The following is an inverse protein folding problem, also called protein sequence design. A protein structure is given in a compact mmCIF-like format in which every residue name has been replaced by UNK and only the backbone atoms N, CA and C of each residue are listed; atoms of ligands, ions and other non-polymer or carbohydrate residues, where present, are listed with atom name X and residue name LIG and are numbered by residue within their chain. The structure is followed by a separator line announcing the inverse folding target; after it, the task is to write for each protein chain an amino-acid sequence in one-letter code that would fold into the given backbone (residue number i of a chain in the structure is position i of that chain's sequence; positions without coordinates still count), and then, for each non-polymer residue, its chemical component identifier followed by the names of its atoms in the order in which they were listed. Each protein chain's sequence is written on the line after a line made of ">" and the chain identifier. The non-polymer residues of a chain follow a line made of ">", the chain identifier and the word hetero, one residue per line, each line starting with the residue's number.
data_IF_223314786143
#
_entry.id   IF_223314786143
#
_cell.length_a   1.000
_cell.length_b   1.000
_cell.length_c   1.000
_cell.angle_alpha   90.00
_cell.angle_beta   90.00
_cell.angle_gamma   90.00
#
_symmetry.space_group_name_H-M   'P 1'
#
loop_
_entity.id
_entity.type
_entity.pdbx_description
1 polymer ?
#
# COMPACT_ATOMS: atom_id res chain seq x y z
N UNK A 1 32.10 33.80 -33.58
CA UNK A 1 31.81 33.73 -32.48
C UNK A 1 31.30 34.22 -31.44
N UNK A 2 30.23 34.33 -31.52
CA UNK A 2 29.59 35.44 -30.45
C UNK A 2 28.32 34.87 -29.86
N UNK A 3 28.99 33.44 -28.15
CA UNK A 3 28.12 33.05 -27.77
C UNK A 3 26.95 34.08 -27.18
N UNK A 4 26.08 33.97 -27.31
CA UNK A 4 24.44 34.30 -26.23
C UNK A 4 23.94 33.56 -25.90
N UNK A 5 24.74 33.30 -24.36
CA UNK A 5 23.64 32.38 -23.72
C UNK A 5 22.14 33.12 -23.43
N UNK A 6 21.16 32.82 -23.97
CA UNK A 6 19.60 32.46 -24.10
C UNK A 6 19.86 31.68 -22.85
N UNK A 7 20.31 31.99 -21.70
CA UNK A 7 19.63 32.34 -20.44
C UNK A 7 18.65 32.65 -20.06
N UNK A 8 17.18 32.41 -20.57
CA UNK A 8 15.65 32.67 -20.64
C UNK A 8 15.49 31.91 -19.12
N UNK A 9 15.04 33.13 -18.64
CA UNK A 9 15.02 32.41 -16.77
C UNK A 9 13.59 31.87 -16.54
N UNK A 10 13.07 31.50 -17.84
CA UNK A 10 11.39 30.72 -18.04
C UNK A 10 12.42 29.08 -18.20
N UNK A 11 13.23 28.98 -19.15
CA UNK A 11 14.23 27.51 -19.55
C UNK A 11 14.85 26.91 -17.98
N UNK A 12 15.45 27.78 -17.43
CA UNK A 12 16.13 27.19 -16.13
C UNK A 12 15.31 26.83 -15.33
N UNK A 13 13.97 27.73 -15.24
CA UNK A 13 13.10 27.30 -14.31
C UNK A 13 12.56 26.17 -14.65
N UNK A 14 11.99 25.65 -15.81
CA UNK A 14 11.65 24.33 -16.18
C UNK A 14 12.62 23.01 -16.08
N UNK A 15 13.61 23.34 -16.18
CA UNK A 15 14.72 22.47 -16.40
C UNK A 15 14.90 21.82 -14.51
N UNK A 16 14.90 23.08 -13.20
CA UNK A 16 14.39 22.96 -12.26
C UNK A 16 13.37 21.96 -11.83
N UNK A 17 12.35 22.43 -12.59
CA UNK A 17 10.80 21.24 -12.02
C UNK A 17 10.88 20.08 -12.51
N UNK A 18 11.65 20.13 -13.92
CA UNK A 18 11.85 18.64 -14.23
C UNK A 18 12.83 18.29 -13.49
N UNK A 19 14.09 18.50 -13.26
CA UNK A 19 14.87 18.04 -12.19
C UNK A 19 14.10 17.07 -10.62
N UNK A 20 13.31 18.51 -10.27
CA UNK A 20 12.64 18.02 -9.05
C UNK A 20 11.31 16.83 -8.93
N UNK A 21 10.63 17.24 -10.36
CA UNK A 21 9.55 15.90 -10.53
C UNK A 21 10.49 14.77 -10.82
N UNK A 22 11.27 14.69 -11.50
CA UNK A 22 11.85 13.26 -11.94
C UNK A 22 12.64 12.86 -10.30
N UNK A 23 13.46 13.66 -9.21
CA UNK A 23 13.64 13.34 -7.84
C UNK A 23 12.00 12.76 -7.37
N UNK A 24 10.98 13.30 -7.48
CA UNK A 24 9.78 13.01 -6.57
C UNK A 24 9.55 11.43 -7.20
N UNK A 25 8.86 11.31 -8.70
CA UNK A 25 8.88 10.20 -9.36
C UNK A 25 9.68 8.89 -8.74
N UNK A 26 11.35 8.93 -8.62
CA UNK A 26 11.96 8.34 -8.59
C UNK A 26 11.46 7.55 -7.21
N UNK A 27 11.46 8.73 -5.93
CA UNK A 27 11.46 8.15 -4.84
C UNK A 27 9.98 7.85 -4.69
N UNK A 28 8.94 8.17 -5.18
CA UNK A 28 7.67 7.64 -5.28
C UNK A 28 7.86 5.82 -5.45
N UNK A 29 8.17 5.77 -6.61
CA UNK A 29 8.19 4.12 -6.92
C UNK A 29 9.04 3.68 -6.32
N UNK A 30 10.30 3.91 -5.72
CA UNK A 30 10.93 3.29 -4.32
C UNK A 30 10.11 2.87 -3.36
N UNK A 31 9.70 3.65 -3.06
CA UNK A 31 8.25 3.51 -2.37
C UNK A 31 7.47 2.64 -2.55
N UNK A 32 6.62 2.47 -3.79
CA UNK A 32 5.78 1.70 -4.02
C UNK A 32 6.76 0.38 -4.16
N UNK A 33 7.53 -0.34 -4.02
CA UNK A 33 8.60 -1.12 -4.69
C UNK A 33 8.69 -1.69 -3.27
N UNK A 34 8.82 -1.01 -1.95
CA UNK A 34 9.05 -1.18 -0.74
C UNK A 34 8.08 -1.64 -0.47
N UNK A 35 6.94 -1.29 -0.48
CA UNK A 35 5.34 -1.93 -0.34
C UNK A 35 5.12 -3.04 -0.92
N UNK A 36 5.56 -2.91 -2.12
CA UNK A 36 5.31 -4.42 -2.89
C UNK A 36 6.02 -5.55 -2.42
N UNK A 37 7.51 -4.99 -2.05
CA UNK A 37 8.36 -6.41 -1.06
C UNK A 37 7.70 -6.75 -0.16
N UNK A 38 7.06 -5.77 1.32
CA UNK A 38 6.40 -5.98 1.86
C UNK A 38 5.50 -6.67 1.74
N UNK A 39 4.38 -6.31 0.72
CA UNK A 39 3.10 -7.11 0.52
C UNK A 39 3.45 -8.71 0.25
N UNK A 40 4.48 -9.10 -0.33
CA UNK A 40 4.88 -10.16 -0.69
C UNK A 40 5.52 -11.07 0.50
N UNK A 41 6.22 -10.45 1.49
CA UNK A 41 6.39 -10.63 2.75
C UNK A 41 4.80 -11.34 3.65
N UNK A 42 4.31 -10.54 3.99
CA UNK A 42 2.99 -10.77 4.21
C UNK A 42 2.22 -12.08 3.59
N UNK A 43 2.11 -11.47 2.78
CA UNK A 43 1.39 -13.23 1.87
C UNK A 43 2.11 -14.45 2.29
N UNK A 44 3.62 -14.36 1.78
CA UNK A 44 4.09 -15.86 2.03
C UNK A 44 3.60 -15.99 2.97
N UNK A 45 3.92 -15.40 4.37
CA UNK A 45 4.05 -15.64 5.69
C UNK A 45 2.62 -16.54 5.97
N UNK A 46 1.55 -15.30 5.64
CA UNK A 46 0.20 -16.19 5.85
C UNK A 46 -0.13 -17.61 4.94
N UNK A 47 0.24 -17.70 3.46
CA UNK A 47 0.30 -18.74 3.05
C UNK A 47 0.65 -20.01 3.52
N UNK A 48 1.99 -19.56 4.62
CA UNK A 48 2.87 -20.81 5.34
C UNK A 48 2.12 -21.08 6.44
N UNK A 49 1.83 -19.69 7.24
CA UNK A 49 0.55 -20.30 8.13
C UNK A 49 -0.42 -21.03 8.28
N UNK A 50 -1.43 -20.69 7.54
CA UNK A 50 -2.40 -21.35 6.80
C UNK A 50 -2.18 -22.66 6.37
N UNK A 51 -0.89 -23.22 5.43
CA UNK A 51 -0.55 -24.49 5.06
C UNK A 51 0.09 -25.26 6.34
N UNK A 52 0.46 -24.68 7.47
CA UNK A 52 0.69 -25.61 8.59
C UNK A 52 -0.45 -25.92 9.48
N UNK A 53 -1.13 -24.66 9.77
CA UNK A 53 -2.68 -25.39 10.21
C UNK A 53 -3.39 -26.15 9.50
N UNK A 54 -3.39 -26.44 8.40
CA UNK A 54 -3.85 -27.41 7.74
C UNK A 54 -3.25 -29.10 7.87
N UNK A 55 -2.13 -28.53 7.88
CA UNK A 55 -1.39 -30.10 8.16
C UNK A 55 -1.84 -30.58 9.36
N UNK A 56 -1.54 -29.76 10.60
CA UNK A 56 -2.20 -30.23 11.90
C UNK A 56 -3.15 -30.83 12.16
N UNK A 57 -4.14 -29.97 11.54
CA UNK A 57 -5.81 -30.38 10.99
C UNK A 57 -5.73 -31.82 10.41
N UNK A 58 -5.22 -31.88 9.25
CA UNK A 58 -5.43 -33.31 8.97
C UNK A 58 -4.41 -34.62 9.44
N UNK A 59 -2.91 -34.10 10.23
CA UNK A 59 -2.71 -35.01 11.18
C UNK A 59 -3.72 -35.23 12.46
N UNK A 60 -4.49 -34.18 13.03
CA UNK A 60 -5.40 -34.61 13.73
C UNK A 60 -6.17 -35.18 13.44
N UNK A 61 -7.32 -34.87 12.41
CA UNK A 61 -8.01 -36.00 11.74
C UNK A 61 -7.75 -37.67 11.53
N UNK A 62 -6.78 -38.05 11.29
CA UNK A 62 -6.20 -38.84 11.00
C UNK A 62 -5.50 -40.10 12.24
N UNK A 63 -5.18 -39.18 13.48
CA UNK A 63 -4.90 -39.91 14.25
C UNK A 63 -5.97 -40.16 15.22
N UNK A 64 -7.29 -38.66 15.80
CA UNK A 64 -8.65 -39.27 16.41
C UNK A 64 -9.32 -37.90 15.82
N UNK A 65 -10.39 -38.37 15.11
CA UNK A 65 -11.35 -37.42 15.04
C UNK A 65 -11.99 -36.65 16.03
N UNK A 66 -12.25 -37.24 17.45
CA UNK A 66 -12.49 -36.53 18.56
C UNK A 66 -11.88 -35.83 19.20
N UNK A 67 -10.37 -35.75 18.77
CA UNK A 67 -9.25 -34.71 19.05
C UNK A 67 -9.61 -33.68 18.48
N UNK A 68 -9.80 -33.85 16.82
CA UNK A 68 -10.51 -32.75 16.41
C UNK A 68 -11.61 -31.83 16.63
N UNK A 69 -12.67 -32.15 17.32
CA UNK A 69 -13.78 -31.68 17.42
C UNK A 69 -13.17 -30.53 19.04
N UNK A 70 -12.29 -30.79 19.56
CA UNK A 70 -11.23 -29.73 20.51
C UNK A 70 -10.89 -28.60 20.26
N UNK A 71 -10.12 -29.09 19.29
CA UNK A 71 -9.65 -27.90 18.35
C UNK A 71 -10.32 -27.01 17.47
N UNK A 72 -11.13 -27.56 16.53
CA UNK A 72 -12.30 -26.99 15.40
C UNK A 72 -13.43 -26.28 16.49
N UNK A 73 -12.49 -24.57 16.91
CA UNK A 73 -13.61 -24.28 17.29
C UNK A 73 -14.09 -22.55 16.64
N UNK A 74 -14.54 -22.02 16.90
CA UNK A 74 -15.02 -20.49 15.58
C UNK A 74 -13.65 -19.71 15.73
N UNK A 75 -13.17 -19.59 17.02
CA UNK A 75 -11.53 -18.83 16.96
C UNK A 75 -10.94 -19.15 15.93
N UNK A 76 -10.42 -20.59 15.70
CA UNK A 76 -9.61 -21.05 15.18
C UNK A 76 -10.31 -20.79 13.34
N UNK A 77 -11.65 -21.43 13.92
CA UNK A 77 -11.88 -20.99 11.88
C UNK A 77 -11.92 -19.38 11.49
N UNK A 78 -12.34 -18.65 12.64
CA UNK A 78 -12.02 -17.21 12.14
C UNK A 78 -10.35 -16.59 11.94
N UNK A 79 -9.61 -17.26 12.67
CA UNK A 79 -8.11 -17.00 12.75
C UNK A 79 -7.38 -17.65 11.28
N UNK A 80 -7.55 -18.38 10.42
CA UNK A 80 -8.03 -18.76 9.32
C UNK A 80 -8.43 -18.38 7.96
N UNK A 81 -9.78 -17.94 8.29
CA UNK A 81 -10.58 -16.93 7.76
C UNK A 81 -9.80 -15.42 7.45
N UNK A 82 -9.69 -14.51 8.54
CA UNK A 82 -8.18 -13.66 8.67
C UNK A 82 -6.77 -13.92 7.98
N UNK A 83 -6.40 -15.08 7.74
CA UNK A 83 -4.85 -15.49 7.51
C UNK A 83 -5.38 -15.16 5.67
N UNK A 84 -6.68 -16.04 5.42
CA UNK A 84 -6.62 -15.96 3.72
C UNK A 84 -6.60 -14.55 3.61
N UNK A 85 -7.93 -13.98 4.22
CA UNK A 85 -8.54 -12.18 3.44
C UNK A 85 -7.54 -11.56 3.33
N UNK A 86 -5.91 -12.01 4.58
CA UNK A 86 -4.64 -11.02 4.85
C UNK A 86 -3.83 -10.75 3.42
N UNK A 87 -3.80 -12.57 3.62
CA UNK A 87 -3.09 -13.19 2.47
C UNK A 87 -3.78 -12.55 0.75
N UNK A 88 -4.87 -12.85 0.39
CA UNK A 88 -5.81 -12.37 -0.38
C UNK A 88 -5.68 -10.53 -0.55
N UNK A 89 -5.59 -9.68 0.13
CA UNK A 89 -5.22 -8.44 0.36
C UNK A 89 -4.01 -8.01 0.20
N UNK A 90 -2.47 -8.90 0.50
CA UNK A 90 -1.39 -8.78 0.67
C UNK A 90 -1.04 -9.34 -1.26
N UNK A 91 -1.53 -10.27 -1.57
CA UNK A 91 -1.52 -10.47 -3.10
C UNK A 91 -1.88 -9.58 -4.08
N UNK A 92 -3.36 -8.98 -3.67
CA UNK A 92 -3.67 -8.01 -4.65
C UNK A 92 -2.88 -6.70 -4.71
N UNK A 93 -2.03 -6.36 -3.27
CA UNK A 93 -0.98 -5.30 -3.40
C UNK A 93 -0.44 -5.52 -4.32
N UNK A 94 0.65 -6.60 -4.38
CA UNK A 94 1.40 -7.09 -5.25
C UNK A 94 1.85 -7.22 -6.85
N UNK A 95 -0.24 -7.59 -6.97
CA UNK A 95 -0.70 -7.98 -8.17
C UNK A 95 -0.54 -6.77 -9.26
N UNK A 96 -1.45 -5.39 -8.44
CA UNK A 96 -1.69 -4.14 -9.10
C UNK A 96 -0.86 -3.44 -9.71
N UNK A 97 -0.76 -3.83 -11.05
CA UNK A 97 -0.21 -2.96 -12.23
C UNK A 97 -1.25 -1.40 -12.01
N UNK A 98 -0.14 -0.20 -11.89
CA UNK A 98 -0.28 0.60 -11.22
C UNK A 98 0.63 1.81 -11.81
N UNK A 99 1.70 1.36 -11.65
CA UNK A 99 3.07 2.50 -11.34
C UNK A 99 3.23 3.10 -12.85
N UNK A 100 3.58 4.48 -13.11
CA UNK A 100 3.94 5.12 -14.03
C UNK A 100 5.05 5.27 -14.02
N UNK A 101 6.13 4.84 -14.58
CA UNK A 101 7.38 4.80 -14.21
C UNK A 101 8.34 6.06 -15.23
N UNK A 102 7.62 6.64 -16.23
CA UNK A 102 8.04 7.74 -17.18
C UNK A 102 7.53 7.93 -18.22
N UNK A 103 8.03 8.59 -19.56
CA UNK A 103 7.73 8.42 -20.95
C UNK A 103 7.30 7.57 -22.05
N UNK A 104 6.25 7.30 -22.47
CA UNK A 104 6.23 6.46 -23.87
C UNK A 104 7.10 6.67 -24.96
N UNK A 105 7.49 6.07 -25.62
CA UNK A 105 8.73 6.08 -26.69
C UNK A 105 8.15 6.71 -27.83
N UNK A 106 6.63 7.07 -27.87
CA UNK A 106 5.96 7.60 -29.00
C UNK A 106 6.25 9.12 -28.18
N UNK A 107 5.75 9.36 -27.14
CA UNK A 107 6.03 10.59 -26.12
C UNK A 107 7.78 11.32 -26.69
N UNK A 108 8.48 10.46 -26.45
CA UNK A 108 9.59 10.69 -27.20
C UNK A 108 10.64 10.94 -28.08
N UNK A 109 9.18 10.55 -29.55
CA UNK A 109 9.67 11.04 -30.89
C UNK A 109 9.16 12.22 -30.65
N UNK A 110 7.82 12.38 -30.42
CA UNK A 110 7.32 13.35 -30.74
C UNK A 110 8.03 15.03 -30.00
N UNK A 111 8.81 14.61 -29.10
CA UNK A 111 9.76 15.59 -28.36
C UNK A 111 10.76 16.30 -29.38
N UNK A 112 11.62 15.02 -30.28
CA UNK A 112 12.50 15.16 -31.02
C UNK A 112 12.10 16.31 -32.03
N UNK A 113 11.07 16.91 -32.75
CA UNK A 113 10.88 18.09 -33.61
C UNK A 113 10.47 19.36 -32.61
N UNK A 114 10.67 19.33 -31.26
CA UNK A 114 9.94 20.32 -30.44
C UNK A 114 11.25 21.14 -29.75
N UNK A 115 11.17 22.66 -30.00
CA UNK A 115 11.98 23.50 -29.09
C UNK A 115 12.08 23.40 -27.98
N UNK A 116 12.90 23.28 -27.05
CA UNK A 116 13.72 23.09 -25.86
C UNK A 116 12.73 23.44 -24.84
N UNK A 117 12.43 24.44 -25.17
CA UNK A 117 10.98 25.09 -24.07
C UNK A 117 10.03 24.16 -24.07
N UNK A 118 9.62 23.50 -24.94
CA UNK A 118 7.95 23.18 -25.34
C UNK A 118 8.45 21.55 -24.96
N UNK A 119 9.59 21.10 -25.36
CA UNK A 119 10.00 19.69 -24.75
C UNK A 119 9.81 19.67 -23.57
N UNK A 120 10.39 20.90 -22.30
CA UNK A 120 10.84 21.33 -20.76
C UNK A 120 9.08 21.32 -20.18
N UNK A 121 8.19 21.99 -21.05
CA UNK A 121 7.12 21.84 -20.27
C UNK A 121 5.88 21.25 -20.66
N UNK A 122 6.31 20.33 -21.72
CA UNK A 122 5.57 19.01 -21.89
C UNK A 122 6.13 17.94 -20.96
N UNK A 123 7.74 17.73 -20.99
CA UNK A 123 8.00 16.52 -19.67
C UNK A 123 7.78 17.16 -18.41
N UNK A 124 7.24 18.19 -18.02
CA UNK A 124 7.05 18.90 -16.62
C UNK A 124 5.58 18.45 -16.18
N UNK A 125 4.88 18.74 -17.30
CA UNK A 125 3.42 18.52 -17.65
C UNK A 125 3.36 16.66 -17.23
N UNK A 126 3.69 16.12 -18.16
CA UNK A 126 4.18 14.43 -17.60
C UNK A 126 4.22 13.88 -16.66
N UNK A 127 5.19 14.69 -15.96
CA UNK A 127 5.66 13.88 -14.67
C UNK A 127 4.91 14.44 -13.68
N UNK A 128 4.34 15.50 -13.50
CA UNK A 128 2.73 15.57 -12.78
C UNK A 128 1.86 14.63 -12.73
N UNK A 129 1.65 14.57 -14.10
CA UNK A 129 0.55 13.21 -14.35
C UNK A 129 0.94 12.03 -13.61
N UNK A 130 2.15 11.87 -14.22
CA UNK A 130 2.62 10.13 -13.70
C UNK A 130 2.88 10.67 -11.91
N UNK A 131 3.07 11.17 -11.47
CA UNK A 131 3.21 11.78 -10.01
C UNK A 131 1.88 11.79 -9.13
N UNK A 132 0.63 12.32 -9.68
CA UNK A 132 -0.40 11.74 -9.60
C UNK A 132 -1.11 10.62 -9.58
N UNK A 133 -0.87 9.99 -10.41
CA UNK A 133 -1.39 8.72 -10.79
C UNK A 133 -0.81 7.51 -9.64
N UNK A 134 0.85 7.60 -9.55
CA UNK A 134 1.24 6.86 -8.75
C UNK A 134 0.78 7.48 -7.04
N UNK A 135 0.65 8.65 -6.80
CA UNK A 135 -0.05 9.22 -5.37
C UNK A 135 -1.42 7.99 -5.48
N UNK A 136 -2.48 7.93 -5.93
CA UNK A 136 -3.66 7.59 -5.89
C UNK A 136 -2.74 5.87 -6.04
N UNK A 137 -2.08 5.23 -6.90
CA UNK A 137 -1.91 3.71 -6.46
C UNK A 137 -0.78 3.73 -4.95
N UNK A 138 -0.29 4.28 -4.33
CA UNK A 138 0.11 4.62 -3.47
C UNK A 138 -0.74 4.13 -2.14
N UNK A 139 -2.08 5.58 -1.99
CA UNK A 139 -2.86 4.95 -1.10
C UNK A 139 -3.81 4.15 -1.28
N UNK A 140 -3.89 3.33 -2.31
CA UNK A 140 -4.56 1.76 -2.39
C UNK A 140 -3.88 0.84 -1.89
N UNK A 141 -2.82 0.87 -2.33
CA UNK A 141 -1.38 -0.71 -2.19
C UNK A 141 -1.07 0.11 -0.79
N UNK A 142 -1.30 1.22 0.06
CA UNK A 142 -0.31 1.05 1.26
C UNK A 142 -2.07 0.79 2.27
N UNK A 143 -3.26 1.48 1.63
CA UNK A 143 -4.48 0.68 2.82
C UNK A 143 -4.64 -0.89 2.22
N UNK A 144 -4.29 -1.48 1.63
CA UNK A 144 -4.31 -2.84 1.26
C UNK A 144 -3.02 -3.46 2.14
N UNK A 145 -1.73 -3.59 2.26
CA UNK A 145 -1.13 -3.17 2.81
C UNK A 145 -1.48 -3.76 4.42
N UNK A 146 -1.70 -2.34 4.88
CA UNK A 146 -2.47 -2.13 6.48
C UNK A 146 -3.54 -2.82 6.74
N UNK A 147 -4.41 -3.08 6.24
CA UNK A 147 -5.41 -4.35 6.42
C UNK A 147 -5.09 -5.96 6.03
N UNK A 148 -3.67 -6.00 5.32
CA UNK A 148 -2.94 -7.20 5.32
C UNK A 148 -2.57 -7.59 6.93
N UNK A 149 -1.61 -6.49 7.26
CA UNK A 149 -0.72 -6.61 8.40
C UNK A 149 -1.96 -6.86 9.62
N UNK A 150 -3.02 -5.91 9.80
CA UNK A 150 -3.81 -6.10 10.75
C UNK A 150 -4.63 -7.65 10.62
N UNK A 151 -5.04 -7.75 9.33
CA UNK A 151 -5.49 -9.50 9.41
C UNK A 151 -4.53 -10.61 9.57
N UNK A 152 -3.34 -10.14 9.75
CA UNK A 152 -2.65 -11.44 9.95
C UNK A 152 -2.52 -11.06 11.52
N UNK A 153 -2.40 -9.97 11.68
CA UNK A 153 -2.20 -9.77 13.61
C UNK A 153 -3.99 -10.21 14.13
N UNK A 154 -4.92 -10.20 13.51
CA UNK A 154 -6.11 -10.29 13.73
C UNK A 154 -5.74 -11.99 13.81
N UNK A 155 -5.46 -12.47 12.52
CA UNK A 155 -5.38 -14.09 13.00
C UNK A 155 -4.51 -14.66 14.15
N UNK A 156 -3.62 -14.52 13.90
CA UNK A 156 -2.49 -14.36 15.30
C UNK A 156 -3.26 -14.50 16.52
N UNK A 157 -4.04 -13.23 16.76
CA UNK A 157 -4.78 -13.00 17.97
C UNK A 157 -5.95 -14.41 18.52
N UNK A 158 -6.71 -14.20 17.13
CA UNK A 158 -7.73 -15.46 17.02
C UNK A 158 -7.55 -16.71 17.04
N UNK A 159 -6.10 -17.12 16.67
CA UNK A 159 -5.61 -18.51 16.98
C UNK A 159 -5.02 -18.63 18.00
N UNK A 160 -4.84 -17.94 19.26
CA UNK A 160 -4.52 -18.07 20.41
C UNK A 160 -5.67 -17.67 20.97
N UNK A 161 -6.58 -17.08 20.88
CA UNK A 161 -8.36 -17.61 21.53
C UNK A 161 -8.69 -18.93 21.20
N UNK A 162 -8.53 -19.14 19.96
CA UNK A 162 -8.96 -21.11 19.67
C UNK A 162 -7.80 -21.72 20.36
N UNK A 163 -6.64 -21.77 20.83
CA UNK A 163 -5.67 -22.47 21.67
C UNK A 163 -6.59 -22.10 22.99
N UNK A 164 -6.38 -21.00 23.74
CA UNK A 164 -6.71 -21.08 24.79
C UNK A 164 -8.29 -21.75 25.22
N UNK A 165 -9.03 -21.06 23.96
CA UNK A 165 -10.43 -21.97 24.41
C UNK A 165 -10.68 -23.75 24.20
N UNK A 166 -9.24 -23.72 23.20
CA UNK A 166 -9.33 -25.27 23.58
C UNK A 166 -8.87 -26.17 24.72
N UNK A 167 -8.27 -25.56 25.40
CA UNK A 167 -7.69 -26.02 26.90
C UNK A 167 -8.55 -25.45 28.02
N UNK A 168 -9.17 -24.50 27.93
CA UNK A 168 -9.56 -23.52 28.91
C UNK A 168 -11.70 -23.78 29.00
N UNK A 169 -12.17 -23.66 27.56
CA UNK A 169 -13.70 -23.85 27.69
C UNK A 169 -13.66 -21.95 27.15
N UNK A 170 -12.44 -21.74 28.25
CA UNK A 170 -13.45 -19.81 28.36
C UNK A 170 -12.87 -18.97 26.76
N UNK A 171 -13.69 -18.90 25.80
CA UNK A 171 -13.46 -18.39 24.84
C UNK A 171 -13.41 -16.49 24.75
N UNK A 172 -15.21 -16.29 25.38
CA UNK A 172 -15.00 -14.76 25.39
C UNK A 172 -14.82 -13.68 26.18
N UNK A 173 -13.61 -14.20 26.86
CA UNK A 173 -12.54 -13.14 27.77
C UNK A 173 -11.66 -13.33 26.90
N UNK A 174 -10.55 -14.04 26.36
CA UNK A 174 -9.66 -13.83 25.79
C UNK A 174 -9.92 -12.93 24.13
N UNK A 175 -11.31 -13.72 23.57
CA UNK A 175 -11.75 -13.04 22.30
C UNK A 175 -11.84 -11.42 22.73
N UNK A 176 -12.24 -10.96 23.95
CA UNK A 176 -12.77 -9.85 23.78
C UNK A 176 -11.72 -8.75 24.02
N UNK A 177 -10.51 -9.59 24.71
CA UNK A 177 -9.41 -8.43 24.87
C UNK A 177 -8.41 -8.53 23.36
N UNK A 178 -8.69 -9.73 22.65
CA UNK A 178 -8.04 -9.75 21.37
C UNK A 178 -8.73 -8.80 20.55
N UNK A 179 -10.24 -8.72 20.51
CA UNK A 179 -11.15 -8.05 19.29
C UNK A 179 -10.72 -6.09 20.13
N UNK A 180 -11.11 -5.75 21.34
CA UNK A 180 -10.06 -4.68 21.81
C UNK A 180 -8.59 -4.41 21.62
N UNK A 181 -7.54 -5.24 21.32
CA UNK A 181 -6.08 -5.18 20.87
C UNK A 181 -6.64 -4.97 19.41
N UNK A 182 -7.01 -5.68 18.46
CA UNK A 182 -7.18 -4.95 17.16
C UNK A 182 -7.70 -3.67 16.71
N UNK A 183 -8.87 -3.40 17.51
CA UNK A 183 -9.19 -1.76 17.15
C UNK A 183 -8.71 -0.94 18.12
N UNK A 184 -7.65 -1.54 18.67
CA UNK A 184 -6.71 -0.39 19.07
C UNK A 184 -5.80 0.12 17.96
N UNK A 185 -4.87 -0.88 17.69
CA UNK A 185 -4.11 -0.88 16.79
C UNK A 185 -4.91 -0.55 15.02
N UNK A 186 -5.87 -0.74 14.71
CA UNK A 186 -6.52 -0.42 13.71
C UNK A 186 -6.65 1.42 13.96
N UNK A 187 -6.89 2.26 15.62
CA UNK A 187 -6.95 3.42 15.96
C UNK A 187 -5.41 3.90 15.73
N UNK A 188 -4.12 3.29 16.21
CA UNK A 188 -3.20 3.72 15.94
C UNK A 188 -2.55 3.92 14.56
N UNK A 189 -2.64 3.04 13.81
CA UNK A 189 -2.60 2.99 12.41
C UNK A 189 -3.29 4.41 11.39
N UNK A 190 -4.53 4.78 12.18
CA UNK A 190 -5.40 5.58 11.43
C UNK A 190 -6.04 5.07 10.14
N UNK A 191 -6.25 3.76 10.28
CA UNK A 191 -7.32 3.19 9.47
C UNK A 191 -8.62 4.17 8.72
N UNK A 192 -9.61 4.45 10.05
CA UNK A 192 -10.45 5.35 9.65
C UNK A 192 -10.50 6.86 8.31
N UNK A 193 -8.98 7.59 9.00
CA UNK A 193 -8.78 8.25 8.09
C UNK A 193 -8.12 7.97 6.24
N UNK A 194 -7.25 6.78 6.62
CA UNK A 194 -6.97 6.19 5.10
C UNK A 194 -7.99 5.96 4.56
N UNK A 195 -9.29 5.03 5.14
CA UNK A 195 -10.54 4.88 4.71
C UNK A 195 -11.07 5.92 4.04
N UNK A 196 -11.37 7.06 4.55
CA UNK A 196 -12.14 8.41 4.48
C UNK A 196 -11.79 9.14 3.31
N UNK A 197 -10.48 8.78 3.25
CA UNK A 197 -9.23 9.29 2.18
C UNK A 197 -9.17 8.86 1.12
N UNK A 198 -9.42 7.57 0.86
CA UNK A 198 -9.91 6.97 -0.97
C UNK A 198 -11.46 7.09 -0.86
N UNK A 199 -12.15 7.22 0.01
CA UNK A 199 -13.17 7.54 -0.16
C UNK A 199 -14.02 8.79 -1.12
N UNK A 200 -13.39 9.57 -0.42
CA UNK A 200 -13.45 11.30 -1.08
C UNK A 200 -12.66 11.16 -2.31
N UNK A 201 -11.41 10.52 -2.60
CA UNK A 201 -11.21 10.43 -4.00
C UNK A 201 -11.76 10.01 -4.93
N UNK A 202 -12.71 8.85 -4.96
CA UNK A 202 -13.60 8.36 -5.45
C UNK A 202 -14.58 8.96 -6.16
N UNK A 203 -15.16 9.87 -5.22
CA UNK A 203 -16.11 10.57 -5.73
C UNK A 203 -15.82 11.80 -6.73
N UNK A 204 -14.77 12.03 -7.22
CA UNK A 204 -14.02 13.26 -7.52
C UNK A 204 -13.31 12.36 -9.15
N UNK A 205 -14.67 12.68 -9.93
CA UNK A 205 -14.44 12.02 -11.05
C UNK A 205 -14.62 13.40 -11.75
N UNK A 206 -14.21 13.14 -13.06
CA UNK A 206 -13.41 14.42 -13.44
C UNK A 206 -14.63 15.64 -14.10
N UNK A 207 -13.84 16.85 -13.74
CA UNK A 207 -14.52 17.95 -14.38
C UNK A 207 -14.02 19.20 -13.96
N UNK A 208 -12.86 19.78 -14.62
CA UNK A 208 -12.75 21.30 -14.21
C UNK A 208 -11.81 21.37 -13.63
N UNK A 209 -10.34 21.40 -13.17
CA UNK A 209 -9.06 21.90 -12.40
C UNK A 209 -10.02 23.37 -12.28
N UNK A 210 -10.25 23.70 -11.57
CA UNK A 210 -10.07 25.33 -10.63
C UNK A 210 -8.86 25.34 -10.65
N UNK A 211 -7.85 26.00 -10.53
CA UNK A 211 -7.02 26.88 -10.62
C UNK A 211 -6.63 27.31 -8.83
N UNK A 212 -6.42 25.90 -8.36
CA UNK A 212 -6.48 26.74 -6.81
C UNK A 212 -5.22 27.28 -6.31
N UNK A 213 -4.56 28.02 -5.73
CA UNK A 213 -3.55 29.03 -5.48
C UNK A 213 -2.75 28.24 -5.56
N UNK A 214 -1.52 28.81 -5.93
CA UNK A 214 0.64 28.71 -5.76
C UNK A 214 1.09 28.02 -4.48
N UNK A 215 0.07 28.60 -3.16
CA UNK A 215 0.74 28.47 -1.85
C UNK A 215 0.03 26.96 -1.80
N UNK A 216 -0.66 26.32 -2.35
CA UNK A 216 -0.84 24.87 -1.96
C UNK A 216 0.07 23.90 -2.71
N UNK A 217 0.87 24.12 -3.50
CA UNK A 217 2.11 23.10 -4.32
C UNK A 217 3.23 23.00 -3.62
N UNK A 218 3.03 23.78 -1.94
CA UNK A 218 4.86 23.48 -1.38
C UNK A 218 3.82 22.83 -0.12
N UNK A 219 2.68 22.25 0.38
CA UNK A 219 2.42 21.39 0.79
C UNK A 219 3.02 20.21 0.56
N UNK A 220 4.20 19.66 1.46
CA UNK A 220 4.95 18.49 1.10
C UNK A 220 4.11 17.05 1.55
N UNK A 221 4.07 16.03 0.24
CA UNK A 221 3.27 15.26 0.12
C UNK A 221 4.08 14.06 1.09
N UNK A 222 2.76 14.20 2.22
CA UNK A 222 3.14 12.93 2.89
C UNK A 222 3.29 11.39 2.58
N UNK A 223 4.12 11.21 2.19
CA UNK A 223 4.80 9.20 1.65
C UNK A 223 4.34 8.87 3.22
N UNK A 224 3.95 7.43 3.01
CA UNK A 224 3.66 6.32 4.32
C UNK A 224 5.03 6.42 4.34
N UNK A 225 5.91 6.84 5.52
CA UNK A 225 6.93 6.75 5.69
C UNK A 225 6.74 5.56 7.10
N UNK A 226 6.49 4.30 6.96
CA UNK A 226 7.02 3.15 7.81
C UNK A 226 8.17 3.49 8.72
N UNK A 227 8.13 3.76 10.07
CA UNK A 227 9.17 3.89 10.87
C UNK A 227 10.09 3.05 10.31
N UNK A 228 11.55 3.27 9.36
CA UNK A 228 12.34 3.29 9.54
C UNK A 228 13.08 3.40 10.31
N UNK A 229 13.80 2.79 11.64
CA UNK A 229 14.75 3.23 12.04
C UNK A 229 15.99 3.32 12.04
N UNK A 230 16.69 4.23 11.26
CA UNK A 230 18.22 4.90 11.20
C UNK A 230 19.13 4.17 11.97
N UNK A 231 19.97 2.75 12.06
CA UNK A 231 21.14 2.00 12.57
C UNK A 231 22.18 3.16 11.60
#
# INVERSE_FOLDING_TARGET
>A
MSGGSSDDPNVESLRIAREEARRTLDAQLSTLDDIDAKALSVFRLNVAVVGVLLSVLSFAAASDATAVGGVLNPAVGAAAGLFVLSAAAAGLTYATAGQRVGADPSGLEEMGDRSETAALEYLVDGYADWIRRNQRTNLRKALLVTLAILGTVAGTLALGVGVVAAFTGLLYLPAGVAVAAVILLAAVVNLPEQIARIARDSETVPGGVAVESVDSVMSGQRAFKGCENDE
#
